data_IF_170682918809
#
_entry.id   IF_170682918809
#
_cell.length_a   1.000
_cell.length_b   1.000
_cell.length_c   1.000
_cell.angle_alpha   90.00
_cell.angle_beta   90.00
_cell.angle_gamma   90.00
#
_symmetry.space_group_name_H-M   'P 1'
#
loop_
_entity.id
_entity.type
_entity.pdbx_description
1 polymer ?
#
# COMPACT_ATOMS: atom_id res chain seq x y z
N UNK A 1 23.51 -26.69 5.72
CA UNK A 1 22.55 -26.71 4.54
C UNK A 1 22.10 -25.15 5.52
N UNK A 2 22.12 -24.44 4.19
CA UNK A 2 21.16 -23.18 4.69
C UNK A 2 19.01 -23.57 4.81
N UNK A 3 18.82 -22.84 6.05
CA UNK A 3 17.35 -22.92 5.84
C UNK A 3 17.07 -22.51 4.89
N UNK A 4 16.16 -23.49 3.77
CA UNK A 4 16.19 -22.76 2.41
C UNK A 4 14.03 -22.60 2.75
N UNK A 5 13.63 -22.32 4.17
CA UNK A 5 12.51 -21.45 4.85
C UNK A 5 12.00 -20.46 3.31
N UNK A 6 12.74 -19.63 3.15
CA UNK A 6 12.53 -18.47 1.96
C UNK A 6 12.23 -18.71 1.16
N UNK A 7 12.10 -20.31 0.80
CA UNK A 7 11.93 -20.85 -0.80
C UNK A 7 10.02 -20.95 -0.76
N UNK A 8 9.90 -21.80 0.42
CA UNK A 8 8.76 -22.21 0.46
C UNK A 8 7.94 -21.10 1.03
N UNK A 9 7.99 -20.06 1.51
CA UNK A 9 7.32 -18.56 1.47
C UNK A 9 7.15 -18.02 0.30
N UNK A 10 8.18 -18.30 -0.81
CA UNK A 10 7.96 -17.50 -2.33
C UNK A 10 7.31 -18.31 -3.06
N UNK A 11 7.22 -19.72 -2.87
CA UNK A 11 6.61 -20.44 -3.28
C UNK A 11 5.25 -20.72 -3.12
N UNK A 12 4.84 -20.44 -1.84
CA UNK A 12 3.22 -20.32 -1.55
C UNK A 12 2.85 -18.85 -1.73
N UNK A 13 3.80 -17.94 -1.62
CA UNK A 13 3.22 -16.56 -2.39
C UNK A 13 2.81 -16.37 -4.00
N UNK A 14 4.38 -16.84 -4.81
CA UNK A 14 4.00 -16.83 -6.40
C UNK A 14 2.64 -17.62 -6.50
N UNK A 15 2.25 -19.14 -6.08
CA UNK A 15 1.05 -20.09 -5.98
C UNK A 15 -0.25 -19.02 -5.73
N UNK A 16 -0.48 -18.28 -4.70
CA UNK A 16 -1.47 -17.24 -4.70
C UNK A 16 -1.54 -16.71 -5.29
N UNK A 17 -0.76 -15.58 -6.03
CA UNK A 17 -0.60 -14.70 -7.02
C UNK A 17 -0.98 -15.62 -8.54
N UNK A 18 -0.47 -16.42 -8.75
CA UNK A 18 -1.02 -17.17 -9.99
C UNK A 18 -2.61 -17.71 -9.71
N UNK A 19 -2.70 -18.18 -8.40
CA UNK A 19 -4.34 -18.38 -8.97
C UNK A 19 -5.31 -17.56 -8.41
N UNK A 20 -4.80 -16.18 -8.57
CA UNK A 20 -5.61 -14.95 -8.16
C UNK A 20 -5.75 -14.37 -9.40
N UNK A 21 -4.57 -14.30 -10.56
CA UNK A 21 -4.62 -14.11 -11.98
C UNK A 21 -5.40 -15.18 -12.60
N UNK A 22 -5.26 -16.02 -12.13
CA UNK A 22 -6.06 -17.50 -12.96
C UNK A 22 -7.57 -17.15 -13.27
N UNK A 23 -8.11 -16.67 -12.20
CA UNK A 23 -9.29 -16.76 -11.50
C UNK A 23 -9.79 -15.77 -11.60
N UNK A 24 -9.00 -14.41 -11.21
CA UNK A 24 -10.16 -13.49 -11.69
C UNK A 24 -9.21 -12.40 -12.42
N UNK A 25 -8.50 -11.32 -11.60
CA UNK A 25 -7.43 -10.08 -12.32
C UNK A 25 -6.17 -10.25 -11.61
N UNK A 26 -4.97 -9.46 -12.41
CA UNK A 26 -3.96 -9.30 -11.75
C UNK A 26 -4.37 -8.20 -10.50
N UNK A 27 -3.59 -8.27 -9.27
CA UNK A 27 -3.38 -7.40 -8.24
C UNK A 27 -3.15 -6.13 -8.47
N UNK A 28 -4.16 -5.42 -7.92
CA UNK A 28 -3.99 -4.14 -7.85
C UNK A 28 -4.81 -3.31 -6.78
N UNK A 29 -3.94 -2.63 -5.46
CA UNK A 29 -4.51 -2.58 -4.01
C UNK A 29 -4.98 -0.42 -4.78
N UNK A 30 -4.13 0.03 -5.22
CA UNK A 30 -4.11 1.68 -5.20
C UNK A 30 -5.41 2.54 -6.20
N UNK A 31 -6.16 1.61 -6.73
CA UNK A 31 -7.32 2.01 -7.85
C UNK A 31 -8.48 2.21 -6.35
N UNK A 32 -8.77 0.80 -5.54
CA UNK A 32 -9.43 1.07 -4.53
C UNK A 32 -9.75 2.64 -3.49
N UNK A 33 -8.32 3.35 -3.17
CA UNK A 33 -8.00 4.82 -2.22
C UNK A 33 -8.54 5.62 -3.17
N UNK A 34 -8.59 5.43 -4.35
CA UNK A 34 -9.54 6.62 -5.15
C UNK A 34 -11.15 6.10 -5.43
N UNK A 35 -11.26 4.85 -5.72
CA UNK A 35 -12.98 4.36 -5.45
C UNK A 35 -13.28 4.97 -3.98
N UNK A 36 -12.99 4.62 -2.82
CA UNK A 36 -13.21 5.24 -1.47
C UNK A 36 -13.34 6.28 -1.58
N UNK A 37 -12.79 7.90 -1.97
CA UNK A 37 -12.91 8.76 -2.10
C UNK A 37 -13.85 9.30 -3.19
N UNK A 38 -13.97 8.69 -4.45
CA UNK A 38 -15.25 8.87 -5.06
C UNK A 38 -16.57 8.43 -4.31
N UNK A 39 -16.79 7.02 -3.64
CA UNK A 39 -17.85 7.24 -2.81
C UNK A 39 -18.28 8.58 -1.89
N UNK A 40 -17.07 8.64 -1.23
CA UNK A 40 -17.16 9.48 -0.19
C UNK A 40 -17.98 11.02 -0.98
N UNK A 41 -17.62 11.60 -2.25
CA UNK A 41 -17.60 12.67 -3.18
C UNK A 41 -18.92 12.52 -3.73
N UNK A 42 -19.69 11.16 -4.08
CA UNK A 42 -20.58 11.03 -4.74
C UNK A 42 -21.63 11.27 -3.73
N UNK A 43 -21.15 10.54 -2.44
CA UNK A 43 -22.40 10.98 -1.47
C UNK A 43 -22.74 12.25 -0.98
N UNK A 44 -21.76 13.25 -1.25
CA UNK A 44 -21.67 14.66 -0.97
C UNK A 44 -22.59 15.36 -2.49
N UNK A 45 -22.10 14.70 -3.38
CA UNK A 45 -22.54 15.47 -4.70
C UNK A 45 -22.90 14.05 -5.49
N UNK A 46 -24.28 14.11 -5.20
CA UNK A 46 -25.02 13.22 -6.19
C UNK A 46 -25.64 13.08 -7.68
N UNK A 47 -25.02 14.52 -8.35
CA UNK A 47 -24.63 15.14 -9.89
C UNK A 47 -23.91 14.33 -10.40
N UNK A 48 -22.86 14.11 -9.71
CA UNK A 48 -21.10 13.69 -9.90
C UNK A 48 -20.51 12.60 -10.94
N UNK A 49 -21.85 11.93 -10.75
CA UNK A 49 -21.82 9.99 -11.58
C UNK A 49 -23.17 10.06 -12.46
N UNK A 50 -23.32 10.12 -13.77
CA UNK A 50 -24.30 10.05 -14.44
C UNK A 50 -24.46 8.31 -15.33
N UNK A 51 -25.37 8.06 -15.71
CA UNK A 51 -25.62 6.61 -16.03
C UNK A 51 -25.44 6.88 -17.74
N UNK A 52 -24.55 6.40 -18.72
CA UNK A 52 -24.69 6.38 -20.20
C UNK A 52 -24.31 5.09 -20.61
N UNK A 53 -25.40 4.59 -21.05
CA UNK A 53 -25.17 3.26 -21.82
C UNK A 53 -24.23 3.77 -23.23
N UNK A 54 -23.87 4.15 -23.56
CA UNK A 54 -22.89 4.18 -25.04
C UNK A 54 -21.57 4.22 -25.03
N UNK A 55 -21.06 4.33 -23.77
CA UNK A 55 -19.47 3.46 -23.14
C UNK A 55 -19.16 2.34 -22.24
N UNK A 56 -18.13 1.84 -22.53
CA UNK A 56 -17.91 0.77 -21.91
C UNK A 56 -17.84 0.53 -20.41
N UNK A 57 -17.83 1.48 -19.74
CA UNK A 57 -17.84 1.38 -18.26
C UNK A 57 -19.60 2.06 -18.26
N UNK A 58 -20.39 2.27 -18.96
CA UNK A 58 -21.49 2.59 -18.45
C UNK A 58 -22.04 3.72 -17.58
N UNK A 59 -20.59 4.62 -17.31
CA UNK A 59 -21.50 5.51 -16.53
C UNK A 59 -19.97 6.49 -17.09
N UNK A 60 -20.55 8.32 -16.87
CA UNK A 60 -20.20 9.12 -17.22
C UNK A 60 -19.91 10.10 -15.80
N UNK A 61 -18.64 10.59 -15.73
CA UNK A 61 -18.23 11.62 -14.52
C UNK A 61 -18.43 13.07 -14.56
N UNK A 62 -19.06 13.98 -14.30
CA UNK A 62 -18.47 15.21 -14.41
C UNK A 62 -17.11 15.50 -13.88
N UNK A 63 -16.83 14.88 -13.14
CA UNK A 63 -15.53 14.71 -12.95
C UNK A 63 -14.46 14.02 -13.83
N UNK A 64 -13.86 14.70 -14.43
CA UNK A 64 -12.56 14.56 -15.49
C UNK A 64 -11.33 13.34 -14.70
N UNK A 65 -11.47 13.26 -13.62
CA UNK A 65 -10.83 12.25 -13.24
C UNK A 65 -11.63 11.16 -12.30
N UNK A 66 -12.56 10.99 -12.46
CA UNK A 66 -13.16 10.20 -12.28
C UNK A 66 -13.94 9.33 -13.70
N UNK A 67 -14.06 10.18 -14.47
CA UNK A 67 -14.52 9.52 -16.23
C UNK A 67 -13.07 9.22 -17.19
N UNK A 68 -11.96 9.15 -15.97
CA UNK A 68 -10.83 8.13 -16.35
C UNK A 68 -11.04 6.89 -16.92
N UNK A 69 -10.21 6.40 -17.73
CA UNK A 69 -10.36 5.29 -18.51
C UNK A 69 -11.60 4.33 -18.73
N UNK A 70 -12.37 5.31 -19.61
CA UNK A 70 -13.75 5.16 -19.49
C UNK A 70 -14.99 5.02 -18.87
N UNK A 71 -15.21 5.76 -17.60
CA UNK A 71 -15.78 5.38 -16.85
C UNK A 71 -16.09 4.22 -16.15
N UNK A 72 -14.51 3.24 -16.10
CA UNK A 72 -14.22 1.92 -15.24
C UNK A 72 -14.33 2.21 -13.64
N UNK A 73 -13.95 3.50 -13.44
CA UNK A 73 -13.96 4.13 -12.09
C UNK A 73 -15.05 4.34 -11.14
N UNK A 74 -15.96 5.38 -12.19
CA UNK A 74 -17.01 5.41 -12.01
C UNK A 74 -18.28 4.80 -11.66
N UNK A 75 -18.09 3.42 -12.70
CA UNK A 75 -18.74 2.31 -12.21
C UNK A 75 -18.24 1.44 -11.20
N UNK A 76 -16.63 1.10 -10.21
CA UNK A 76 -16.51 1.11 -9.41
C UNK A 76 -17.03 1.72 -8.19
N UNK A 77 -16.95 3.09 -8.29
CA UNK A 77 -17.58 3.83 -7.56
C UNK A 77 -19.24 3.54 -6.91
N UNK A 78 -20.08 3.07 -7.85
CA UNK A 78 -22.02 3.27 -7.53
C UNK A 78 -21.83 1.54 -7.20
N UNK A 79 -20.82 0.44 -7.82
CA UNK A 79 -20.69 -1.08 -7.53
C UNK A 79 -19.28 -1.11 -6.22
N UNK A 80 -19.64 -1.06 -4.99
CA UNK A 80 -18.45 -0.69 -3.90
C UNK A 80 -18.12 -2.29 -3.81
N UNK A 81 -18.87 -3.26 -3.93
CA UNK A 81 -18.64 -4.67 -3.96
C UNK A 81 -18.18 -5.28 -4.90
N UNK A 82 -17.10 -5.13 -5.37
CA UNK A 82 -15.92 -5.43 -6.20
C UNK A 82 -14.91 -6.36 -5.94
N UNK A 83 -14.27 -7.70 -6.28
CA UNK A 83 -13.27 -8.03 -6.41
C UNK A 83 -12.33 -7.22 -5.23
N UNK A 84 -11.89 -6.38 -6.10
CA UNK A 84 -10.39 -5.48 -5.48
C UNK A 84 -10.51 -5.08 -4.15
N UNK A 85 -12.21 -4.45 -3.87
CA UNK A 85 -12.25 -3.92 -2.73
C UNK A 85 -12.65 -4.98 -1.72
N UNK A 86 -12.90 -6.01 -1.93
CA UNK A 86 -12.57 -7.56 -0.71
C UNK A 86 -11.50 -7.72 -0.85
N UNK A 87 -10.63 -7.62 -1.37
CA UNK A 87 -9.13 -8.24 -1.68
C UNK A 87 -8.53 -7.16 -0.75
N UNK A 88 -8.94 -5.89 -0.98
CA UNK A 88 -8.13 -4.66 -0.17
C UNK A 88 -8.46 -4.47 1.52
N UNK A 89 -10.21 -5.41 1.57
CA UNK A 89 -10.34 -5.32 2.99
C UNK A 89 -10.16 -6.84 3.65
N UNK A 90 -9.09 -7.91 2.94
CA UNK A 90 -8.73 -8.64 3.20
C UNK A 90 -7.25 -9.05 3.53
N UNK A 91 -6.94 -8.08 3.28
CA UNK A 91 -5.15 -8.14 3.76
C UNK A 91 -5.17 -7.97 4.90
N UNK A 92 -5.48 -6.22 5.31
CA UNK A 92 -5.75 -6.27 7.29
C UNK A 92 -6.39 -7.24 7.86
N UNK A 93 -7.72 -8.29 7.36
CA UNK A 93 -7.98 -9.33 8.20
C UNK A 93 -7.42 -10.28 8.13
N UNK A 94 -6.68 -10.70 7.10
CA UNK A 94 -5.39 -11.50 7.03
C UNK A 94 -4.31 -11.35 7.86
N UNK A 95 -3.84 -10.21 7.52
CA UNK A 95 -2.76 -10.04 8.38
C UNK A 95 -3.02 -10.16 10.11
N UNK A 96 -4.39 -9.68 10.59
CA UNK A 96 -5.03 -9.91 12.08
C UNK A 96 -5.04 -11.44 12.03
N UNK A 97 -5.68 -12.06 11.61
CA UNK A 97 -5.90 -13.53 11.19
C UNK A 97 -4.61 -14.51 11.50
N UNK A 98 -3.47 -13.73 10.94
CA UNK A 98 -2.31 -14.25 10.55
C UNK A 98 -1.59 -14.32 11.74
N UNK A 99 -1.45 -12.97 12.50
CA UNK A 99 -0.84 -12.44 13.69
C UNK A 99 -1.32 -13.29 14.92
N UNK A 100 -3.55 -13.66 15.12
CA UNK A 100 -3.61 -14.00 16.01
C UNK A 100 -3.46 -15.90 16.11
N UNK A 101 -2.81 -16.22 14.89
CA UNK A 101 -2.81 -17.79 14.35
C UNK A 101 -1.22 -18.23 14.97
N UNK A 102 -0.23 -17.40 14.55
CA UNK A 102 1.08 -17.23 15.05
C UNK A 102 1.57 -16.29 16.08
N UNK A 103 0.91 -15.50 17.06
CA UNK A 103 0.86 -15.61 18.74
C UNK A 103 0.76 -16.74 19.54
N UNK A 104 0.14 -17.45 18.46
CA UNK A 104 -0.04 -19.20 19.00
C UNK A 104 1.08 -19.74 18.91
N UNK A 105 1.78 -19.88 17.97
CA UNK A 105 2.89 -20.26 17.79
C UNK A 105 4.79 -20.03 18.23
N UNK A 106 4.44 -18.35 19.18
CA UNK A 106 5.82 -17.77 19.52
C UNK A 106 6.39 -17.23 18.25
N UNK A 107 6.59 -15.72 19.45
CA UNK A 107 7.67 -15.06 19.19
C UNK A 107 9.35 -15.87 18.49
N UNK A 108 8.79 -16.56 17.18
CA UNK A 108 10.11 -17.20 16.80
C UNK A 108 9.88 -17.05 15.33
N UNK A 109 9.62 -16.24 14.57
CA UNK A 109 10.06 -16.26 13.18
C UNK A 109 9.56 -14.81 12.59
N UNK A 110 8.93 -13.43 13.53
CA UNK A 110 8.72 -12.59 12.75
C UNK A 110 9.52 -11.43 12.00
N UNK A 111 10.64 -12.06 11.95
CA UNK A 111 11.73 -11.35 11.60
C UNK A 111 12.61 -11.24 10.25
N UNK A 112 11.81 -12.14 8.76
CA UNK A 112 12.98 -12.04 7.50
C UNK A 112 12.08 -11.13 6.22
N UNK A 113 10.88 -10.57 6.92
CA UNK A 113 10.34 -9.95 5.77
C UNK A 113 9.49 -8.72 5.42
N UNK A 114 9.58 -7.88 7.20
CA UNK A 114 9.13 -6.44 7.18
C UNK A 114 9.97 -5.50 7.31
N UNK A 115 10.80 -5.65 6.27
CA UNK A 115 11.91 -4.33 6.27
C UNK A 115 11.25 -3.36 6.01
N UNK A 116 10.54 -3.04 5.73
CA UNK A 116 9.63 -1.63 5.95
C UNK A 116 9.60 -1.08 7.15
N UNK A 117 10.91 -0.35 7.76
CA UNK A 117 11.13 0.55 8.69
C UNK A 117 10.31 1.20 9.30
N UNK A 118 9.44 0.45 10.15
CA UNK A 118 8.88 0.94 11.30
C UNK A 118 10.12 2.34 11.85
N UNK A 119 10.05 3.60 11.62
CA UNK A 119 11.14 4.24 11.93
C UNK A 119 10.56 4.64 13.51
N UNK A 120 11.04 3.87 14.31
CA UNK A 120 11.06 3.95 15.64
C UNK A 120 11.75 4.98 15.58
N UNK A 121 10.87 6.16 16.38
CA UNK A 121 10.62 7.60 16.99
C UNK A 121 12.02 6.97 17.99
N UNK A 122 13.56 6.79 18.70
CA UNK A 122 13.72 6.93 19.73
C UNK A 122 13.08 8.17 20.25
N UNK A 123 12.34 7.64 21.42
CA UNK A 123 12.25 8.28 22.94
C UNK A 123 13.39 8.44 23.11
N UNK A 124 14.60 9.52 23.47
CA UNK A 124 15.65 9.59 24.01
C UNK A 124 14.94 9.76 25.21
N UNK A 125 14.93 8.23 25.93
CA UNK A 125 14.69 8.37 27.48
C UNK A 125 15.63 9.24 28.88
N UNK A 126 16.48 9.93 27.95
CA UNK A 126 17.37 11.40 29.04
C UNK A 126 16.50 12.67 29.08
N UNK A 127 15.61 12.74 29.28
CA UNK A 127 15.27 13.93 30.06
C UNK A 127 14.20 14.23 30.52
N UNK A 128 14.59 13.95 31.94
CA UNK A 128 13.97 14.50 33.46
C UNK A 128 12.93 15.30 32.87
N UNK A 129 11.31 14.92 33.49
CA UNK A 129 10.52 15.34 34.10
C UNK A 129 9.74 16.60 33.53
N UNK A 130 8.86 17.12 32.55
CA UNK A 130 7.93 18.02 32.57
C UNK A 130 6.83 17.29 32.31
N UNK A 131 5.82 17.60 33.47
CA UNK A 131 4.37 17.56 33.00
C UNK A 131 3.96 18.16 31.91
N UNK A 132 3.50 18.14 30.55
CA UNK A 132 3.32 19.16 29.67
C UNK A 132 2.48 18.01 28.92
N UNK A 133 0.82 17.93 28.95
CA UNK A 133 -0.30 17.78 28.39
C UNK A 133 -0.53 17.09 27.16
N UNK A 134 0.44 15.51 27.73
CA UNK A 134 1.34 15.01 26.82
C UNK A 134 0.65 14.47 25.41
N UNK A 135 -1.18 14.12 25.32
CA UNK A 135 -1.41 13.73 24.56
C UNK A 135 -1.90 13.55 22.86
N UNK A 136 -1.63 14.96 22.85
CA UNK A 136 -1.51 15.15 21.38
C UNK A 136 -0.05 15.34 20.38
N UNK A 137 0.66 16.22 21.20
CA UNK A 137 1.95 16.60 20.66
C UNK A 137 2.69 15.13 20.89
N UNK A 138 2.57 14.19 21.38
CA UNK A 138 3.50 12.77 21.36
C UNK A 138 2.65 12.23 20.28
N UNK A 139 1.37 12.60 19.75
CA UNK A 139 0.46 11.55 19.08
C UNK A 139 1.13 12.43 17.43
N UNK A 140 1.03 13.84 17.32
CA UNK A 140 1.27 14.06 15.98
C UNK A 140 2.82 14.04 15.88
N UNK A 141 3.50 13.67 16.79
CA UNK A 141 5.26 13.45 16.37
C UNK A 141 5.49 12.11 16.02
N UNK A 142 4.57 11.48 16.81
CA UNK A 142 4.71 9.40 16.68
C UNK A 142 4.05 9.12 15.00
N UNK A 143 2.84 9.38 14.69
CA UNK A 143 2.10 8.97 13.67
C UNK A 143 1.79 10.39 12.68
N UNK A 144 2.44 11.55 12.57
CA UNK A 144 2.39 12.53 11.55
C UNK A 144 3.52 12.05 10.40
N UNK A 145 4.80 11.60 10.96
CA UNK A 145 5.61 11.38 9.82
C UNK A 145 4.94 10.07 9.44
N UNK A 146 4.36 9.13 9.58
CA UNK A 146 3.38 8.01 8.90
C UNK A 146 2.58 8.45 8.61
N UNK A 147 2.28 9.23 8.64
CA UNK A 147 0.74 9.71 7.89
C UNK A 147 1.18 10.63 7.10
N UNK A 148 2.16 11.39 7.06
CA UNK A 148 2.75 12.22 5.58
C UNK A 148 3.35 11.33 4.58
N UNK A 149 4.20 10.15 5.02
CA UNK A 149 5.00 9.37 4.54
C UNK A 149 3.84 8.68 3.42
N UNK A 150 2.60 7.93 4.11
CA UNK A 150 1.30 7.35 3.69
C UNK A 150 0.89 8.47 2.18
N UNK A 151 0.96 9.98 2.74
CA UNK A 151 0.19 10.41 2.03
C UNK A 151 0.99 11.18 0.41
N UNK A 152 2.24 11.02 0.67
CA UNK A 152 3.28 10.94 -0.51
C UNK A 152 3.10 9.38 -1.37
N UNK A 153 3.50 8.24 -0.69
CA UNK A 153 3.47 7.12 -1.31
C UNK A 153 2.22 6.84 -2.08
N UNK A 154 0.99 7.39 -1.64
CA UNK A 154 -0.24 7.66 -2.18
C UNK A 154 -0.13 8.75 -3.47
N UNK A 155 0.33 9.25 -3.68
CA UNK A 155 0.54 10.58 -4.50
C UNK A 155 1.30 10.40 -5.46
N UNK A 156 2.62 9.66 -5.24
CA UNK A 156 3.39 9.11 -6.28
C UNK A 156 2.61 8.09 -7.00
N UNK A 157 2.45 7.06 -6.29
CA UNK A 157 1.44 5.67 -6.94
C UNK A 157 0.05 6.18 -7.52
N UNK A 158 -0.25 7.08 -7.74
CA UNK A 158 -1.08 8.04 -8.13
C UNK A 158 -0.24 8.51 -9.53
N UNK A 159 0.42 9.15 -9.37
CA UNK A 159 1.03 9.84 -10.63
C UNK A 159 1.61 8.74 -11.38
N UNK A 160 2.29 7.62 -11.22
CA UNK A 160 2.95 6.25 -11.73
C UNK A 160 1.81 5.51 -12.40
N UNK A 161 0.63 6.24 -11.82
CA UNK A 161 -1.07 5.24 -12.16
C UNK A 161 -0.91 3.57 -12.18
N UNK A 162 -0.03 3.53 -10.80
CA UNK A 162 0.39 2.18 -10.10
C UNK A 162 1.13 1.91 -9.21
N UNK A 163 0.57 0.93 -8.29
CA UNK A 163 1.92 0.87 -6.98
C UNK A 163 2.36 -0.40 -7.13
N UNK A 164 3.53 -0.55 -6.43
CA UNK A 164 4.61 -2.03 -6.11
C UNK A 164 3.74 -3.38 -6.30
N UNK A 165 2.35 -3.55 -5.89
CA UNK A 165 1.64 -4.96 -6.21
C UNK A 165 1.09 -4.42 -8.16
N UNK A 166 0.99 -3.60 -8.27
CA UNK A 166 0.61 -3.47 -9.46
C UNK A 166 1.63 -3.75 -10.88
N UNK A 167 2.51 -2.47 -10.52
CA UNK A 167 3.88 -2.90 -11.61
C UNK A 167 5.36 -3.45 -11.37
N UNK A 168 5.28 -3.86 -9.85
CA UNK A 168 6.24 -4.77 -9.23
C UNK A 168 6.01 -6.18 -9.50
N UNK A 169 5.29 -6.56 -8.32
CA UNK A 169 4.63 -7.66 -8.47
C UNK A 169 4.08 -8.64 -9.25
N UNK A 170 2.85 -8.15 -10.26
CA UNK A 170 1.96 -8.44 -11.41
C UNK A 170 2.68 -7.94 -12.70
N UNK A 171 2.90 -6.90 -12.84
CA UNK A 171 3.38 -5.99 -14.20
C UNK A 171 4.90 -7.45 -14.55
N UNK A 172 5.63 -7.23 -13.10
CA UNK A 172 6.86 -8.09 -13.90
C UNK A 172 6.83 -9.21 -13.67
N UNK A 173 5.57 -9.83 -13.47
CA UNK A 173 5.28 -11.62 -13.84
C UNK A 173 4.71 -11.73 -15.57
N UNK A 174 3.96 -10.78 -15.46
CA UNK A 174 3.26 -10.73 -16.66
C UNK A 174 4.23 -10.22 -17.97
N UNK A 175 5.73 -9.82 -17.46
CA UNK A 175 6.61 -9.14 -18.28
C UNK A 175 6.63 -7.72 -19.16
N UNK A 176 5.81 -7.14 -18.40
CA UNK A 176 5.60 -5.67 -18.75
C UNK A 176 6.66 -4.90 -18.88
N UNK A 177 7.19 -4.28 -19.93
CA UNK A 177 8.11 -3.50 -19.55
C UNK A 177 7.91 -1.71 -18.54
N UNK A 178 6.20 -1.41 -18.56
CA UNK A 178 6.45 -0.74 -17.57
C UNK A 178 6.58 -0.76 -16.13
N UNK A 179 6.72 -2.29 -15.67
CA UNK A 179 6.84 -3.20 -14.63
C UNK A 179 8.48 -2.77 -14.31
N UNK A 180 9.07 -3.27 -14.90
CA UNK A 180 10.72 -3.39 -15.63
C UNK A 180 11.33 -1.84 -14.88
N UNK A 181 10.68 -0.86 -15.83
CA UNK A 181 11.09 0.34 -15.34
C UNK A 181 11.13 1.07 -14.29
N UNK A 182 9.69 0.79 -13.83
CA UNK A 182 9.21 0.86 -12.32
C UNK A 182 10.04 0.59 -11.19
N UNK A 183 9.69 -0.75 -11.24
CA UNK A 183 11.31 -1.61 -9.88
C UNK A 183 12.61 -0.74 -10.28
N UNK A 184 13.02 -0.66 -11.34
CA UNK A 184 14.76 -0.02 -11.16
C UNK A 184 14.38 1.31 -10.99
N UNK A 185 13.47 2.12 -11.03
CA UNK A 185 13.59 3.37 -10.77
C UNK A 185 13.36 3.47 -8.78
N UNK A 186 12.47 3.08 -8.52
CA UNK A 186 12.63 2.46 -7.14
C UNK A 186 13.88 2.00 -6.30
N UNK A 187 14.37 1.21 -7.45
CA UNK A 187 15.13 0.20 -6.18
C UNK A 187 16.44 1.35 -6.81
N UNK A 188 16.23 1.72 -8.09
CA UNK A 188 17.64 2.80 -8.00
C UNK A 188 17.69 4.23 -6.60
N UNK A 189 16.42 4.39 -6.31
CA UNK A 189 16.34 5.71 -5.14
C UNK A 189 16.03 5.26 -4.02
N UNK A 190 15.40 4.00 -3.88
CA UNK A 190 15.38 3.33 -2.26
C UNK A 190 16.60 2.94 -1.72
N UNK A 191 17.74 2.49 -2.90
CA UNK A 191 18.97 1.40 -1.89
C UNK A 191 19.96 2.61 -0.93
N UNK A 192 19.81 4.09 -2.55
CA UNK A 192 20.99 4.67 -2.24
C UNK A 192 20.40 5.80 -0.86
N UNK A 193 19.07 5.76 -0.94
CA UNK A 193 18.03 6.67 0.66
C UNK A 193 18.36 5.75 1.73
N UNK A 194 18.13 4.01 1.86
CA UNK A 194 18.78 3.75 2.92
C UNK A 194 20.00 3.30 3.67
N UNK A 195 20.77 3.64 2.48
CA UNK A 195 22.23 3.30 2.69
C UNK A 195 22.31 4.73 3.29
N UNK A 196 21.91 6.03 2.89
CA UNK A 196 21.89 7.63 3.71
C UNK A 196 21.53 7.49 4.89
N UNK A 197 20.15 7.30 5.07
CA UNK A 197 19.78 7.01 6.23
C UNK A 197 20.28 6.48 7.06
N UNK A 198 20.61 5.19 6.57
CA UNK A 198 21.45 4.24 7.98
C UNK A 198 23.06 5.29 8.40
N UNK A 199 22.92 5.73 7.16
CA UNK A 199 24.64 6.55 7.95
C UNK A 199 24.90 7.01 8.82
N UNK A 200 23.75 8.22 8.63
CA UNK A 200 22.91 9.23 9.37
C UNK A 200 22.57 9.02 10.88
N UNK A 201 22.18 7.87 10.83
CA UNK A 201 21.54 7.00 12.11
C UNK A 201 22.87 6.96 13.08
N UNK A 202 23.80 5.81 12.32
CA UNK A 202 24.93 5.72 13.00
C UNK A 202 25.72 6.45 13.44
N UNK A 203 25.98 7.76 12.63
CA UNK A 203 26.68 8.99 12.82
C UNK A 203 26.03 9.58 14.23
N UNK A 204 24.23 10.34 14.29
CA UNK A 204 23.95 10.30 15.38
C UNK A 204 23.99 9.47 16.39
N UNK A 205 24.34 8.19 16.70
CA UNK A 205 24.28 7.14 17.85
C UNK A 205 25.98 7.35 18.69
N UNK A 206 26.87 7.61 17.60
CA UNK A 206 27.84 7.74 17.42
C UNK A 206 28.90 9.57 18.40
N UNK A 207 27.88 10.41 18.24
CA UNK A 207 28.02 11.74 18.75
C UNK A 207 27.18 11.67 19.81
#
# INVERSE_FOLDING_TARGET
>A
MKNKKWLIGALILGFSFFISVFLVKPIGVSTQFSVLSGIIHSSLDKDVIKEDPTREGGYISSNAYYDKSEGKLAKSIKNPLNYDFIFVLAIPLGGYLGYKLLKKKNLIEASDFEDVETQSCSIDENKSTSTCSIEEKCFIKKYGPSFFGGAILLFGARLADGCTSGHMMSGMMQGSVSGYIFALSVFATAIPTAIILNKRRTNKRRA
#
